data_IF_946753546500
#
_entry.id   IF_946753546500
#
_cell.length_a   1.000
_cell.length_b   1.000
_cell.length_c   1.000
_cell.angle_alpha   90.00
_cell.angle_beta   90.00
_cell.angle_gamma   90.00
#
_symmetry.space_group_name_H-M   'P 1'
#
loop_
_entity.id
_entity.type
_entity.pdbx_description
1 polymer ?
#
# COMPACT_ATOMS: atom_id res chain seq x y z
N UNK A 1 17.74 -25.72 15.65
CA UNK A 1 16.26 -25.30 14.63
C UNK A 1 17.04 -24.75 13.02
N UNK A 2 16.35 -25.96 12.17
CA UNK A 2 16.27 -25.16 10.51
C UNK A 2 15.46 -23.76 10.31
N UNK A 3 16.32 -22.94 9.16
CA UNK A 3 15.87 -21.64 8.86
C UNK A 3 14.87 -21.51 8.64
N UNK A 4 14.68 -22.54 7.74
CA UNK A 4 12.95 -22.86 7.29
C UNK A 4 11.84 -22.66 8.45
N UNK A 5 12.11 -23.38 9.02
CA UNK A 5 11.01 -23.37 10.78
C UNK A 5 11.37 -21.85 11.35
N UNK A 6 12.25 -21.19 11.53
CA UNK A 6 12.30 -20.50 12.20
C UNK A 6 11.32 -19.21 11.53
N UNK A 7 11.50 -19.32 9.55
CA UNK A 7 11.01 -18.15 8.90
C UNK A 7 9.42 -18.22 9.12
N UNK A 8 8.92 -19.71 8.89
CA UNK A 8 7.77 -20.14 8.67
C UNK A 8 7.19 -19.19 10.50
N UNK A 9 7.57 -19.70 11.54
CA UNK A 9 7.66 -19.22 13.21
C UNK A 9 7.26 -17.63 12.54
N UNK A 10 8.37 -17.15 12.24
CA UNK A 10 8.25 -15.51 11.97
C UNK A 10 6.69 -15.00 11.23
N UNK A 11 6.97 -15.96 10.26
CA UNK A 11 5.32 -15.34 8.31
C UNK A 11 4.49 -15.38 9.14
N UNK A 12 4.44 -16.74 9.56
CA UNK A 12 2.64 -17.18 10.53
C UNK A 12 2.29 -16.04 11.66
N UNK A 13 3.33 -15.55 13.05
CA UNK A 13 3.11 -14.92 13.75
C UNK A 13 2.79 -13.24 13.24
N UNK A 14 3.52 -12.64 11.91
CA UNK A 14 3.58 -11.64 11.56
C UNK A 14 1.56 -11.39 11.05
N UNK A 15 1.58 -12.28 9.58
CA UNK A 15 -0.03 -12.86 9.37
C UNK A 15 -0.88 -12.35 10.34
N UNK A 16 -0.41 -13.15 11.54
CA UNK A 16 -1.77 -13.53 12.50
C UNK A 16 -1.84 -12.36 13.31
N UNK A 17 -0.50 -11.52 13.45
CA UNK A 17 -0.96 -10.59 14.34
C UNK A 17 -1.28 -9.22 13.71
N UNK A 18 -1.35 -9.05 12.59
CA UNK A 18 -1.88 -8.43 11.41
C UNK A 18 -3.67 -8.53 11.38
N UNK A 19 -3.74 -9.42 11.04
CA UNK A 19 -5.06 -10.18 10.73
C UNK A 19 -6.13 -10.15 11.97
N UNK A 20 -5.26 -9.92 13.31
CA UNK A 20 -5.95 -10.08 14.33
C UNK A 20 -6.13 -8.87 14.82
N UNK A 21 -5.77 -7.78 13.95
CA UNK A 21 -5.69 -5.98 14.55
C UNK A 21 -6.88 -5.82 13.72
N UNK A 22 -6.38 -5.97 12.35
CA UNK A 22 -7.56 -5.41 11.15
C UNK A 22 -9.00 -5.69 11.55
N UNK A 23 -9.12 -7.28 12.19
CA UNK A 23 -10.31 -7.75 12.26
C UNK A 23 -10.77 -7.33 13.69
N UNK A 24 -10.43 -6.82 14.93
CA UNK A 24 -10.56 -6.09 15.61
C UNK A 24 -11.08 -4.95 15.46
N UNK A 25 -10.38 -4.12 14.36
CA UNK A 25 -10.93 -2.40 13.94
C UNK A 25 -11.95 -2.63 12.98
N UNK A 26 -12.46 -3.85 12.27
CA UNK A 26 -13.37 -3.98 11.85
C UNK A 26 -14.89 -4.17 12.76
N UNK A 27 -14.38 -4.82 14.23
CA UNK A 27 -15.77 -5.43 14.79
C UNK A 27 -15.79 -4.52 15.67
N UNK A 28 -14.57 -3.45 16.41
CA UNK A 28 -14.82 -2.85 17.60
C UNK A 28 -16.21 -1.46 17.41
N UNK A 29 -16.59 -1.65 15.95
CA UNK A 29 -17.65 0.01 15.99
C UNK A 29 -16.79 1.52 15.97
N UNK A 30 -17.36 2.34 15.99
CA UNK A 30 -16.92 3.42 15.89
C UNK A 30 -16.39 4.40 17.20
N UNK A 31 -14.77 4.73 17.42
CA UNK A 31 -14.14 5.29 18.41
C UNK A 31 -14.13 6.72 18.56
N UNK A 32 -14.13 7.25 19.61
CA UNK A 32 -13.97 8.60 19.64
C UNK A 32 -12.48 9.12 19.25
N UNK A 33 -12.10 10.23 19.00
CA UNK A 33 -10.92 10.89 18.22
C UNK A 33 -10.08 10.55 19.12
N UNK A 34 -10.38 10.86 20.90
CA UNK A 34 -9.31 10.96 21.95
C UNK A 34 -9.34 9.40 22.03
N UNK A 35 -10.32 8.64 22.32
CA UNK A 35 -10.12 7.06 21.99
C UNK A 35 -9.18 6.04 21.01
N UNK A 36 -9.09 6.87 19.91
CA UNK A 36 -8.37 6.35 18.83
C UNK A 36 -6.84 7.12 19.05
N UNK A 37 -6.39 8.27 19.65
CA UNK A 37 -5.37 9.17 20.39
C UNK A 37 -4.83 8.41 21.08
N UNK A 38 -5.27 7.94 21.96
CA UNK A 38 -4.91 7.20 22.98
C UNK A 38 -4.58 5.62 22.91
N UNK A 39 -5.35 4.75 22.13
CA UNK A 39 -4.56 3.48 21.55
C UNK A 39 -3.03 3.61 20.94
N UNK A 40 -3.29 4.60 19.83
CA UNK A 40 -1.29 5.12 19.16
C UNK A 40 -0.58 5.49 20.33
N UNK A 41 -1.22 6.36 21.49
CA UNK A 41 -0.04 6.34 22.10
C UNK A 41 0.61 5.13 23.32
N UNK A 42 -0.55 4.30 23.53
CA UNK A 42 -0.09 2.81 24.06
C UNK A 42 0.42 2.24 23.21
N UNK A 43 0.37 1.71 21.71
CA UNK A 43 1.09 1.30 20.84
C UNK A 43 2.52 1.70 20.75
N UNK A 44 2.93 3.38 20.91
CA UNK A 44 4.02 4.21 20.94
C UNK A 44 4.95 3.93 22.39
N UNK A 45 3.85 3.76 23.33
CA UNK A 45 4.82 3.36 24.99
C UNK A 45 5.08 1.87 24.72
N UNK A 46 4.44 0.41 24.50
CA UNK A 46 4.44 -0.54 23.82
C UNK A 46 5.79 -0.88 23.27
N UNK A 47 6.09 -0.10 21.87
CA UNK A 47 7.16 -0.22 21.17
C UNK A 47 8.38 0.57 21.88
N UNK A 48 8.37 1.66 22.31
CA UNK A 48 9.68 2.07 23.41
C UNK A 48 9.76 1.02 24.34
N UNK A 49 9.03 0.43 24.98
CA UNK A 49 9.22 -1.02 26.06
C UNK A 49 10.24 -2.37 25.45
N UNK A 50 9.45 -2.75 23.89
CA UNK A 50 10.49 -3.75 23.45
C UNK A 50 11.57 -3.65 23.11
N UNK A 51 11.97 -1.92 22.81
CA UNK A 51 13.65 -1.33 22.89
C UNK A 51 14.42 -1.09 23.78
N UNK A 52 13.72 -1.05 25.09
CA UNK A 52 14.02 -1.21 26.42
C UNK A 52 14.52 -2.89 26.61
N UNK A 53 14.07 -3.41 26.43
CA UNK A 53 14.20 -5.06 26.01
C UNK A 53 15.09 -5.09 25.66
N UNK A 54 15.47 -4.90 23.79
CA UNK A 54 16.49 -4.84 23.59
C UNK A 54 17.99 -4.65 23.83
N UNK A 55 17.80 -3.16 24.60
CA UNK A 55 18.62 -2.88 24.72
C UNK A 55 19.69 -2.94 26.40
N UNK A 56 18.27 -4.20 26.72
CA UNK A 56 18.87 -4.98 28.24
C UNK A 56 19.24 -5.88 27.97
N UNK A 57 18.78 -6.42 26.37
CA UNK A 57 18.99 -8.52 26.16
C UNK A 57 18.21 -9.03 26.67
N UNK A 58 16.89 -7.93 26.86
CA UNK A 58 16.09 -9.10 27.46
C UNK A 58 15.39 -9.59 26.11
N UNK A 59 14.72 -10.90 26.16
CA UNK A 59 13.91 -11.82 24.80
C UNK A 59 13.05 -12.19 25.67
N UNK A 60 12.71 -11.99 26.89
CA UNK A 60 11.36 -12.82 27.38
C UNK A 60 10.04 -12.25 27.02
N UNK A 61 9.95 -10.87 26.43
CA UNK A 61 8.75 -10.95 25.57
C UNK A 61 8.09 -11.57 24.52
N UNK A 62 9.07 -12.20 23.92
CA UNK A 62 8.71 -13.00 22.64
C UNK A 62 8.85 -14.37 22.70
N UNK A 63 8.55 -14.76 24.10
CA UNK A 63 8.78 -16.07 24.31
C UNK A 63 7.30 -17.04 24.09
N UNK A 64 6.09 -16.09 24.56
CA UNK A 64 4.78 -16.63 24.46
C UNK A 64 4.09 -16.47 23.40
N UNK A 65 4.94 -15.32 22.47
CA UNK A 65 4.59 -15.37 20.57
C UNK A 65 5.07 -16.42 19.86
N UNK A 66 6.47 -16.81 20.12
CA UNK A 66 6.98 -17.57 19.80
C UNK A 66 6.30 -19.29 20.42
N UNK A 67 6.17 -19.27 21.17
CA UNK A 67 5.37 -20.66 21.98
C UNK A 67 4.39 -20.90 21.28
N UNK A 68 3.23 -19.91 21.64
CA UNK A 68 1.92 -19.79 20.65
C UNK A 68 1.84 -20.09 18.97
N UNK A 69 3.09 -19.19 18.31
CA UNK A 69 2.95 -19.66 17.19
C UNK A 69 3.38 -21.03 16.65
N UNK A 70 4.29 -21.82 17.43
CA UNK A 70 4.74 -23.38 17.26
C UNK A 70 4.03 -23.96 17.74
N UNK A 71 3.18 -23.61 18.27
CA UNK A 71 2.30 -24.87 18.81
C UNK A 71 1.37 -24.60 17.86
N UNK A 72 0.62 -23.79 17.11
CA UNK A 72 -0.31 -23.59 16.27
C UNK A 72 0.43 -24.01 14.89
N UNK A 73 1.40 -24.55 15.02
CA UNK A 73 1.95 -24.87 13.61
C UNK A 73 2.53 -26.47 13.62
N UNK A 74 2.20 -26.68 14.93
CA UNK A 74 2.61 -28.50 15.15
C UNK A 74 4.03 -28.67 15.55
N UNK A 75 4.71 -27.45 15.50
CA UNK A 75 6.21 -27.35 15.50
C UNK A 75 6.52 -27.76 17.10
N UNK A 76 7.33 -28.88 17.33
CA UNK A 76 8.12 -28.69 18.60
C UNK A 76 9.31 -27.92 18.99
N UNK A 77 9.34 -26.72 19.78
CA UNK A 77 10.39 -26.05 20.24
C UNK A 77 11.50 -26.72 21.20
N UNK A 78 12.55 -26.56 20.33
CA UNK A 78 13.72 -26.75 22.10
C UNK A 78 14.60 -25.70 22.07
N UNK A 79 14.19 -24.98 23.30
CA UNK A 79 14.74 -23.93 23.90
C UNK A 79 16.17 -24.00 24.84
N UNK A 80 16.70 -25.24 24.45
CA UNK A 80 18.07 -25.47 24.70
C UNK A 80 19.14 -25.04 23.57
N UNK A 81 18.55 -24.90 22.49
CA UNK A 81 19.36 -24.64 21.50
C UNK A 81 19.91 -23.37 20.94
N UNK A 82 20.98 -23.22 20.82
CA UNK A 82 21.50 -22.01 20.17
C UNK A 82 20.61 -21.02 19.05
N UNK A 83 20.47 -21.92 18.63
CA UNK A 83 19.36 -20.97 17.73
C UNK A 83 18.01 -20.38 18.10
N UNK A 84 17.03 -21.49 19.01
CA UNK A 84 15.87 -20.32 19.63
C UNK A 84 16.65 -18.87 20.24
N UNK A 85 17.75 -18.56 20.66
CA UNK A 85 18.60 -16.90 20.81
C UNK A 85 18.00 -16.46 19.40
N UNK A 86 18.28 -16.71 18.34
CA UNK A 86 18.44 -16.26 17.32
C UNK A 86 17.12 -15.68 16.98
N UNK A 87 15.99 -17.15 17.33
CA UNK A 87 14.71 -16.95 17.03
C UNK A 87 14.33 -15.53 17.57
N UNK A 88 14.86 -15.57 18.90
CA UNK A 88 13.84 -14.47 20.55
C UNK A 88 14.37 -13.15 19.73
N UNK A 89 15.75 -12.97 19.37
CA UNK A 89 16.28 -11.49 18.46
C UNK A 89 15.62 -11.39 17.55
N UNK A 90 15.49 -12.19 16.39
CA UNK A 90 14.51 -11.82 15.45
C UNK A 90 13.04 -11.42 15.86
N UNK A 91 12.41 -12.31 16.07
CA UNK A 91 10.60 -12.29 17.05
C UNK A 91 10.44 -10.90 17.49
N UNK A 92 11.74 -10.31 18.68
CA UNK A 92 11.66 -9.08 18.88
C UNK A 92 11.16 -7.58 18.33
N UNK A 93 12.50 -7.71 17.31
CA UNK A 93 12.47 -6.66 15.83
C UNK A 93 11.58 -6.82 14.97
N UNK A 94 10.96 -8.21 14.83
CA UNK A 94 9.58 -8.13 14.14
C UNK A 94 8.61 -7.45 14.90
N UNK A 95 8.32 -7.50 15.95
CA UNK A 95 7.00 -7.46 16.86
C UNK A 95 7.03 -5.74 17.32
N UNK A 96 8.16 -5.17 16.36
CA UNK A 96 8.02 -3.67 16.89
C UNK A 96 7.85 -3.15 14.88
N UNK A 97 8.47 -4.24 14.26
CA UNK A 97 7.62 -3.22 12.59
C UNK A 97 6.45 -3.49 12.55
N UNK A 98 6.11 -4.31 13.41
CA UNK A 98 4.46 -4.99 13.49
C UNK A 98 3.68 -4.05 14.14
N UNK A 99 4.56 -3.43 15.24
CA UNK A 99 3.67 -2.63 15.73
C UNK A 99 3.60 -1.07 14.86
N UNK A 100 4.67 -0.72 14.44
CA UNK A 100 4.80 0.29 12.91
C UNK A 100 3.43 -0.06 12.12
N UNK A 101 3.82 -1.16 11.37
CA UNK A 101 2.59 -1.17 10.72
C UNK A 101 1.11 -1.17 10.96
N UNK A 102 0.67 -1.97 12.42
CA UNK A 102 -0.64 -1.60 13.18
C UNK A 102 -0.58 0.00 13.06
N UNK A 103 -0.25 0.91 13.40
CA UNK A 103 -0.24 2.24 13.73
C UNK A 103 -0.64 3.10 12.10
N UNK A 104 0.16 2.60 10.81
CA UNK A 104 0.12 3.11 9.95
C UNK A 104 -1.21 2.70 9.05
N UNK A 105 -1.71 1.66 9.65
CA UNK A 105 -2.91 0.87 8.80
C UNK A 105 -3.80 1.43 10.12
N UNK A 106 -3.98 1.63 11.19
CA UNK A 106 -4.76 2.71 12.00
C UNK A 106 -5.32 3.78 11.96
N UNK A 107 -4.37 5.11 11.02
CA UNK A 107 -4.60 5.93 10.14
C UNK A 107 -4.41 5.57 8.25
N UNK A 108 -5.58 4.89 8.58
CA UNK A 108 -5.57 4.26 7.10
C UNK A 108 -4.65 4.38 5.93
N UNK A 109 -3.23 4.21 6.08
CA UNK A 109 -2.24 3.68 5.63
C UNK A 109 -1.95 2.72 5.06
N UNK A 110 -1.95 1.85 4.21
CA UNK A 110 -2.10 0.63 3.48
C UNK A 110 -0.80 0.29 2.49
N UNK A 111 -0.11 -0.73 2.10
CA UNK A 111 1.51 -0.30 1.25
C UNK A 111 0.61 -1.61 -0.03
N UNK A 112 -0.81 -1.78 0.47
CA UNK A 112 -1.25 -3.26 -0.64
C UNK A 112 -2.38 -2.09 -1.13
N UNK A 113 -2.97 -2.58 -2.52
CA UNK A 113 -3.47 -2.03 -3.33
C UNK A 113 -4.99 -2.79 -2.88
N UNK A 114 -6.26 -1.99 -2.66
CA UNK A 114 -7.74 -2.52 -2.55
C UNK A 114 -7.79 -3.80 -3.96
N UNK A 115 -8.37 -4.48 -3.91
CA UNK A 115 -8.89 -5.27 -5.57
C UNK A 115 -9.73 -4.36 -5.86
N UNK A 116 -10.92 -4.09 -5.35
CA UNK A 116 -11.91 -3.62 -5.93
C UNK A 116 -11.49 -2.31 -6.70
N UNK A 117 -10.64 -1.76 -6.33
CA UNK A 117 -10.39 -0.06 -7.15
C UNK A 117 -9.96 -0.68 -8.74
N UNK A 118 -8.94 -1.87 -8.63
CA UNK A 118 -8.42 -2.35 -9.76
C UNK A 118 -9.56 -2.66 -11.01
N UNK A 119 -10.41 -3.56 -9.69
CA UNK A 119 -11.61 -3.86 -11.10
C UNK A 119 -12.64 -2.74 -11.01
N UNK A 120 -12.97 -1.30 -10.33
CA UNK A 120 -13.51 -0.77 -10.40
C UNK A 120 -13.28 0.44 -12.06
N UNK A 121 -11.88 0.32 -12.02
CA UNK A 121 -11.00 1.00 -13.11
C UNK A 121 -10.83 0.31 -14.40
N UNK A 122 -10.84 -1.17 -14.69
CA UNK A 122 -11.13 -2.02 -15.92
C UNK A 122 -12.55 -1.99 -16.30
N UNK A 123 -13.63 -1.97 -15.32
CA UNK A 123 -14.66 -2.24 -15.68
C UNK A 123 -15.15 -0.56 -16.69
N UNK A 124 -14.42 0.27 -16.11
CA UNK A 124 -14.74 2.06 -16.62
C UNK A 124 -14.37 1.86 -18.06
N UNK A 125 -13.25 1.45 -18.30
CA UNK A 125 -12.04 1.28 -19.34
C UNK A 125 -13.27 0.65 -20.80
N UNK A 126 -13.68 -0.83 -19.91
CA UNK A 126 -14.73 -1.02 -21.29
C UNK A 126 -15.65 -0.47 -21.23
N UNK A 127 -16.10 0.61 -20.45
CA UNK A 127 -17.29 1.27 -21.09
C UNK A 127 -17.35 2.48 -21.72
N UNK A 128 -16.01 2.79 -21.94
CA UNK A 128 -16.26 3.78 -23.37
C UNK A 128 -16.44 2.83 -24.67
N UNK A 129 -17.37 3.10 -25.26
CA UNK A 129 -17.34 3.01 -26.99
C UNK A 129 -15.76 3.92 -27.57
N UNK A 130 -15.15 3.03 -28.13
CA UNK A 130 -14.07 3.59 -29.04
C UNK A 130 -14.59 4.47 -30.10
N UNK A 131 -14.30 5.62 -30.02
CA UNK A 131 -15.19 6.42 -31.37
C UNK A 131 -14.66 5.96 -32.59
N UNK A 132 -15.52 5.75 -33.31
CA UNK A 132 -14.90 5.04 -34.94
C UNK A 132 -14.83 6.54 -35.31
N UNK A 133 -13.34 6.87 -35.86
CA UNK A 133 -12.86 7.89 -36.05
C UNK A 133 -13.46 7.45 -37.80
N UNK A 134 -14.37 7.85 -38.12
CA UNK A 134 -15.15 7.85 -39.76
C UNK A 134 -14.41 8.67 -40.12
N UNK A 135 -13.27 8.50 -40.70
CA UNK A 135 -12.31 9.35 -41.64
C UNK A 135 -13.93 9.99 -42.91
N UNK A 136 -14.45 10.93 -42.30
CA UNK A 136 -14.77 11.87 -43.39
C UNK A 136 -14.12 12.23 -44.78
N UNK A 137 -13.93 11.52 -45.60
CA UNK A 137 -13.02 11.84 -47.01
C UNK A 137 -13.57 13.65 -47.65
N UNK A 138 -12.74 14.24 -47.25
CA UNK A 138 -12.63 15.63 -47.68
C UNK A 138 -12.88 15.83 -48.99
N UNK A 139 -13.50 16.61 -49.84
CA UNK A 139 -13.68 16.79 -50.76
C UNK A 139 -12.12 17.57 -51.73
N UNK A 140 -11.67 17.08 -52.74
CA UNK A 140 -10.64 17.67 -53.47
C UNK A 140 -10.53 19.31 -53.56
N UNK A 141 -9.59 19.90 -53.32
CA UNK A 141 -8.89 21.69 -53.38
C UNK A 141 -9.45 21.38 -54.59
N UNK A 142 -10.65 22.81 -54.95
CA UNK A 142 -10.67 23.57 -56.71
C UNK A 142 -9.19 24.41 -56.60
N UNK A 143 -8.71 24.60 -58.18
CA UNK A 143 -7.74 25.61 -58.33
C UNK A 143 -7.80 27.07 -58.14
N UNK A 144 -6.91 27.60 -58.19
CA UNK A 144 -7.22 28.89 -57.83
C UNK A 144 -7.31 29.87 -59.05
N UNK A 145 -8.79 30.87 -59.20
CA UNK A 145 -9.16 32.08 -59.77
C UNK A 145 -8.26 33.15 -60.11
N UNK A 146 -7.48 33.08 -61.49
CA UNK A 146 -6.65 34.58 -61.19
C UNK A 146 -7.07 36.12 -61.02
N UNK A 147 -6.40 36.81 -60.62
CA UNK A 147 -7.39 37.90 -60.27
C UNK A 147 -6.94 38.92 -62.10
N UNK A 148 -8.03 39.93 -62.34
CA UNK A 148 -8.24 41.05 -63.58
C UNK A 148 -7.43 42.23 -63.49
N UNK A 149 -6.25 42.11 -64.83
CA UNK A 149 -5.46 43.08 -65.09
C UNK A 149 -5.96 44.53 -65.45
N UNK A 150 -4.98 45.48 -64.28
CA UNK A 150 -5.80 46.90 -64.77
C UNK A 150 -5.82 47.59 -65.78
N UNK A 151 -6.68 48.08 -66.30
CA UNK A 151 -6.51 49.43 -67.40
C UNK A 151 -5.95 50.49 -66.88
N UNK A 152 -5.31 50.92 -67.39
CA UNK A 152 -4.58 52.36 -67.61
C UNK A 152 -5.84 53.44 -67.84
N UNK A 153 -6.50 54.05 -67.33
CA UNK A 153 -6.88 55.34 -68.04
C UNK A 153 -5.84 56.82 -67.53
N UNK A 154 -5.69 57.25 -69.03
CA UNK A 154 -4.86 58.52 -69.30
C UNK A 154 -6.06 59.77 -68.91
N UNK A 155 -5.32 60.81 -68.15
CA UNK A 155 -6.49 61.71 -67.97
C UNK A 155 -5.50 62.83 -68.64
N UNK A 156 -6.27 63.44 -69.80
CA UNK A 156 -5.72 64.60 -70.25
C UNK A 156 -6.55 65.65 -69.63
N UNK A 157 -5.98 66.87 -69.02
CA UNK A 157 -6.70 68.23 -68.80
C UNK A 157 -6.23 69.33 -69.45
N UNK A 158 -7.11 70.05 -70.28
CA UNK A 158 -6.56 71.14 -71.15
C UNK A 158 -7.17 72.47 -69.97
N UNK A 159 -6.71 73.92 -70.09
CA UNK A 159 -7.25 75.06 -69.33
C UNK A 159 -6.02 75.13 -68.19
#
# INVERSE_FOLDING_TARGET
>A
MPPEVMTQILINYARLDIEAADQLRARTGPRTREAAEVALTIEAAARASLRDSIFLCDMTPTLTPIRDTADRLGIALNEAEDDFALLTGKMIRLIIELSEEKVRRAKAIFTENQPYLSAALLENQASYPTPEVSLSTAPAPQPPIAPPAKRKHSRRTYR
#
